data_IF_821330080723
#
_entry.id   IF_821330080723
#
_cell.length_a   1.000
_cell.length_b   1.000
_cell.length_c   1.000
_cell.angle_alpha   90.00
_cell.angle_beta   90.00
_cell.angle_gamma   90.00
#
_symmetry.space_group_name_H-M   'P 1'
#
loop_
_entity.id
_entity.type
_entity.pdbx_description
1 polymer ?
#
# COMPACT_ATOMS: atom_id res chain seq x y z
N UNK A 1 -13.15 21.18 6.56
CA UNK A 1 -13.08 23.07 6.38
C UNK A 1 -13.78 23.49 5.31
N UNK A 2 -15.02 24.04 5.26
CA UNK A 2 -15.34 24.10 3.42
C UNK A 2 -15.40 23.44 2.46
N UNK A 3 -14.67 23.70 1.66
CA UNK A 3 -14.55 22.61 0.24
C UNK A 3 -13.51 22.20 0.38
N UNK A 4 -12.24 21.66 1.92
CA UNK A 4 -10.99 21.18 1.90
C UNK A 4 -11.86 19.95 3.72
N UNK A 5 -11.18 19.19 3.79
CA UNK A 5 -10.26 17.62 4.21
C UNK A 5 -9.38 18.21 5.32
N UNK A 6 -9.46 17.85 6.57
CA UNK A 6 -8.40 18.69 7.19
C UNK A 6 -8.48 16.78 7.75
N UNK A 7 -6.95 16.62 7.57
CA UNK A 7 -6.61 15.19 8.14
C UNK A 7 -5.24 14.93 8.91
N UNK A 8 -5.25 14.44 10.14
CA UNK A 8 -4.51 14.24 11.19
C UNK A 8 -4.05 13.05 11.40
N UNK A 9 -3.21 12.46 11.57
CA UNK A 9 -2.75 11.24 11.97
C UNK A 9 -1.59 10.15 11.37
N UNK A 10 -1.30 9.19 10.93
CA UNK A 10 -0.67 8.54 10.41
C UNK A 10 -1.02 6.96 9.44
N UNK A 11 0.29 6.73 8.73
CA UNK A 11 -0.04 5.60 7.92
C UNK A 11 1.19 4.18 8.21
N UNK A 12 1.36 3.30 8.72
CA UNK A 12 2.32 2.59 8.09
C UNK A 12 2.51 1.05 7.44
N UNK A 13 3.75 0.99 6.65
CA UNK A 13 3.55 -0.41 5.68
C UNK A 13 3.26 0.03 4.36
N UNK A 14 3.43 1.36 4.28
CA UNK A 14 3.19 1.79 2.74
C UNK A 14 4.14 1.40 1.83
N UNK A 15 3.69 0.21 1.01
CA UNK A 15 5.01 -0.11 -0.15
C UNK A 15 4.60 1.48 -0.97
N UNK A 16 5.90 1.58 -1.97
CA UNK A 16 6.01 2.75 -2.51
C UNK A 16 6.39 4.06 -2.28
N UNK A 17 6.22 4.19 -0.71
CA UNK A 17 5.84 5.49 0.01
C UNK A 17 7.04 6.14 -0.23
N UNK A 18 8.10 6.45 0.40
CA UNK A 18 9.80 6.40 -0.50
C UNK A 18 9.91 7.29 -1.58
N UNK A 19 8.98 6.47 -2.56
CA UNK A 19 9.10 7.31 -3.84
C UNK A 19 7.56 7.36 -4.80
N UNK A 20 6.72 7.22 -4.09
CA UNK A 20 5.28 7.36 -4.66
C UNK A 20 5.44 8.92 -4.69
N UNK A 21 5.18 9.27 -6.17
CA UNK A 21 4.23 11.09 -6.20
C UNK A 21 2.52 10.70 -6.35
N UNK A 22 2.38 9.81 -5.66
CA UNK A 22 0.49 9.85 -5.29
C UNK A 22 0.01 8.74 -4.64
N UNK A 23 -0.80 9.61 -3.59
CA UNK A 23 -0.97 8.53 -2.59
C UNK A 23 -2.84 8.86 -2.71
N UNK A 24 -3.49 6.90 -2.20
CA UNK A 24 -4.56 7.07 -2.45
C UNK A 24 -4.96 6.30 -1.07
N UNK A 25 -5.62 7.76 -0.16
CA UNK A 25 -5.17 7.71 1.23
C UNK A 25 -7.14 7.34 1.79
N UNK A 26 -7.25 6.01 3.12
CA UNK A 26 -8.36 6.10 3.28
C UNK A 26 -8.05 6.77 5.07
N UNK A 27 -9.08 7.82 4.68
CA UNK A 27 -9.46 8.36 6.09
C UNK A 27 -10.67 8.11 6.90
N UNK A 28 -10.94 8.66 7.98
CA UNK A 28 -12.87 8.65 8.94
C UNK A 28 -13.04 10.45 8.47
N UNK A 29 -14.19 9.86 7.75
CA UNK A 29 -14.88 11.55 7.88
C UNK A 29 -16.21 11.51 8.80
N UNK A 30 -16.50 10.03 9.14
CA UNK A 30 -17.98 9.68 9.75
C UNK A 30 -17.76 8.89 10.69
N UNK A 31 -18.69 7.89 11.29
CA UNK A 31 -19.21 7.14 12.28
C UNK A 31 -18.01 6.25 12.64
N UNK A 32 -17.70 5.18 13.00
CA UNK A 32 -17.06 3.84 13.48
C UNK A 32 -17.60 3.15 13.10
N UNK A 33 -17.18 2.49 11.92
CA UNK A 33 -17.51 1.41 11.13
C UNK A 33 -16.61 1.59 9.42
N UNK A 34 -16.96 0.73 8.21
CA UNK A 34 -17.01 0.93 7.22
C UNK A 34 -17.42 1.86 6.43
N UNK A 35 -18.34 2.33 6.59
CA UNK A 35 -19.27 3.23 5.71
C UNK A 35 -18.63 4.51 6.70
N UNK A 36 -17.97 4.56 7.47
CA UNK A 36 -17.12 6.43 7.65
C UNK A 36 -16.28 6.77 6.85
N UNK A 37 -15.69 5.44 6.41
CA UNK A 37 -13.81 5.74 5.54
C UNK A 37 -14.17 6.61 3.96
N UNK A 38 -13.81 7.70 3.82
CA UNK A 38 -13.57 8.33 2.57
C UNK A 38 -12.08 7.80 1.86
N UNK A 39 -12.30 8.07 0.90
CA UNK A 39 -10.73 7.66 -0.09
C UNK A 39 -10.60 9.31 -0.63
N UNK A 40 -9.01 9.48 -0.19
CA UNK A 40 -8.76 11.07 -0.81
C UNK A 40 -7.60 10.61 -1.63
N UNK A 41 -7.36 11.41 -2.72
CA UNK A 41 -6.13 11.38 -3.42
C UNK A 41 -5.36 12.50 -3.36
N UNK A 42 -4.02 12.22 -2.66
CA UNK A 42 -3.04 13.31 -2.02
C UNK A 42 -1.47 13.43 -3.12
N UNK A 43 -0.78 14.54 -3.41
CA UNK A 43 0.20 13.91 -4.15
C UNK A 43 1.45 14.27 -2.99
N UNK A 44 2.57 13.77 -3.54
CA UNK A 44 3.25 14.10 -2.48
C UNK A 44 3.64 15.38 -2.52
N UNK A 45 4.50 15.56 -1.71
CA UNK A 45 4.98 16.82 -1.35
C UNK A 45 3.70 18.41 -0.96
N UNK A 46 2.63 17.44 -0.74
CA UNK A 46 1.73 18.30 -0.29
C UNK A 46 1.55 18.48 1.46
N UNK A 47 1.33 20.06 0.97
CA UNK A 47 2.07 20.56 3.30
C UNK A 47 1.06 19.79 3.64
N UNK A 48 1.01 19.79 5.00
CA UNK A 48 1.32 18.93 6.34
C UNK A 48 1.67 16.82 6.05
N UNK A 49 1.79 16.71 4.71
CA UNK A 49 2.40 15.43 4.10
C UNK A 49 3.70 15.11 5.35
N UNK A 50 4.15 14.10 5.74
CA UNK A 50 5.29 13.78 5.68
C UNK A 50 5.62 11.93 5.07
N UNK A 51 6.62 12.00 4.31
CA UNK A 51 7.17 10.84 4.08
C UNK A 51 7.98 10.31 4.53
N UNK A 52 7.78 8.67 5.69
CA UNK A 52 9.22 8.26 6.52
C UNK A 52 10.05 7.77 5.22
N UNK A 53 11.82 7.78 6.01
CA UNK A 53 12.55 7.02 5.48
C UNK A 53 12.11 5.38 4.77
N UNK A 54 12.54 5.14 3.68
CA UNK A 54 12.28 3.20 3.64
C UNK A 54 12.83 2.13 4.67
N UNK A 55 11.83 1.46 5.35
CA UNK A 55 12.26 0.88 6.46
C UNK A 55 13.25 -0.61 5.84
N UNK A 56 13.68 -0.69 7.19
CA UNK A 56 15.00 -2.19 7.07
C UNK A 56 13.64 -3.29 6.52
N UNK A 57 13.68 -4.32 6.37
CA UNK A 57 12.83 -5.24 5.71
C UNK A 57 13.68 -6.57 5.61
N UNK A 58 13.50 -8.06 6.27
CA UNK A 58 13.99 -9.19 5.66
C UNK A 58 13.94 -9.61 4.56
N UNK A 59 12.86 -9.55 3.78
CA UNK A 59 12.64 -9.88 2.45
C UNK A 59 11.65 -8.87 1.53
N UNK A 60 11.54 -8.77 0.49
CA UNK A 60 11.21 -7.48 -0.62
C UNK A 60 11.68 -6.45 -0.40
N UNK A 61 13.51 -6.53 -0.64
CA UNK A 61 13.87 -5.50 -0.12
C UNK A 61 14.69 -4.22 -1.47
N UNK A 62 14.15 -4.96 -2.35
CA UNK A 62 13.84 -3.87 -3.59
C UNK A 62 12.37 -3.30 -3.65
N UNK A 63 11.78 -3.41 -2.71
CA UNK A 63 10.14 -2.64 -2.66
C UNK A 63 10.52 -1.82 -0.90
N UNK A 64 10.62 -0.29 -1.76
CA UNK A 64 10.59 0.92 -0.46
C UNK A 64 9.49 0.51 0.53
N UNK A 65 9.27 0.82 1.40
CA UNK A 65 8.44 0.43 2.62
C UNK A 65 8.48 1.69 3.09
N UNK A 66 7.69 2.67 3.36
CA UNK A 66 7.53 4.03 4.31
C UNK A 66 6.08 4.00 5.29
N UNK A 67 6.75 4.86 6.00
CA UNK A 67 5.51 5.43 7.23
C UNK A 67 4.66 6.45 6.23
N UNK A 68 3.66 7.33 6.76
CA UNK A 68 3.43 8.64 6.24
C UNK A 68 2.40 9.28 7.70
N UNK A 69 2.88 10.55 7.93
CA UNK A 69 3.27 11.09 9.09
C UNK A 69 1.92 12.33 8.27
N UNK A 70 0.63 12.60 8.71
CA UNK A 70 -0.34 13.73 8.47
C UNK A 70 -0.80 14.79 9.85
N UNK A 71 -0.27 15.94 9.56
CA UNK A 71 -0.33 16.76 10.83
C UNK A 71 -0.89 18.55 10.05
N UNK A 72 -2.67 18.75 9.88
CA UNK A 72 -3.15 19.58 9.47
C UNK A 72 -3.17 19.43 7.76
N UNK A 73 -3.24 18.00 7.52
CA UNK A 73 -2.95 17.97 5.93
C UNK A 73 -4.38 17.99 5.12
N UNK A 74 -4.28 19.38 4.57
CA UNK A 74 -5.76 20.17 3.68
C UNK A 74 -5.69 19.40 2.49
N UNK A 75 -6.75 18.61 1.75
CA UNK A 75 -7.33 18.10 0.98
C UNK A 75 -7.94 18.29 0.75
N UNK A 76 -8.33 19.62 -0.77
CA UNK A 76 -9.92 19.41 -2.02
C UNK A 76 -10.81 18.90 -1.63
N UNK A 77 -12.29 19.05 -1.58
CA UNK A 77 -12.94 18.08 -1.69
C UNK A 77 -13.14 17.32 -3.22
N UNK A 78 -12.57 17.87 -4.54
CA UNK A 78 -12.24 17.40 -5.67
C UNK A 78 -11.51 16.30 -5.81
N UNK A 79 -10.42 15.99 -4.55
CA UNK A 79 -9.76 15.03 -4.89
C UNK A 79 -10.18 13.58 -3.88
N UNK A 80 -11.66 14.27 -3.43
CA UNK A 80 -12.09 12.73 -3.19
C UNK A 80 -12.41 11.52 -4.27
N UNK A 81 -12.05 10.25 -4.24
CA UNK A 81 -12.91 9.37 -4.83
C UNK A 81 -13.67 8.55 -4.43
N UNK A 82 -15.13 9.09 -5.46
CA UNK A 82 -16.48 8.30 -5.07
C UNK A 82 -16.73 9.13 -3.95
N UNK A 83 -18.15 8.99 -3.38
CA UNK A 83 -18.95 9.46 -2.33
C UNK A 83 -18.24 9.65 -0.97
N UNK A 84 -18.51 10.69 -0.08
CA UNK A 84 -18.35 10.16 1.51
C UNK A 84 -18.84 9.27 1.63
N UNK A 85 -17.57 8.44 3.01
CA UNK A 85 -18.32 7.40 3.47
C UNK A 85 -18.07 6.36 2.44
N UNK A 86 -17.73 6.20 1.36
CA UNK A 86 -17.39 5.44 0.01
C UNK A 86 -16.67 5.24 0.21
N UNK A 87 -15.39 5.09 1.21
CA UNK A 87 -13.99 5.19 0.93
C UNK A 87 -14.17 3.10 1.17
N UNK A 88 -14.57 2.47 1.44
CA UNK A 88 -14.92 0.93 1.97
C UNK A 88 -15.29 0.49 0.62
N UNK A 89 -15.86 0.77 0.12
CA UNK A 89 -16.43 0.49 -1.02
C UNK A 89 -14.95 0.40 -2.10
N UNK A 90 -14.82 1.16 -2.17
CA UNK A 90 -13.19 1.70 -3.07
C UNK A 90 -12.01 0.33 -2.64
N UNK A 91 -11.95 0.43 -1.37
CA UNK A 91 -11.01 -0.97 -1.00
C UNK A 91 -11.49 -2.26 -0.99
N UNK A 92 -12.61 -2.63 -1.20
CA UNK A 92 -13.42 -4.04 -1.48
C UNK A 92 -13.42 -4.24 -2.71
N UNK A 93 -13.77 -3.35 -3.58
CA UNK A 93 -13.16 -3.55 -5.17
C UNK A 93 -12.16 -3.77 -5.77
N UNK A 94 -11.01 -3.24 -4.90
CA UNK A 94 -9.28 -3.32 -5.70
C UNK A 94 -8.86 -4.70 -4.51
N UNK A 95 -9.10 -5.03 -3.28
CA UNK A 95 -8.96 -6.16 -2.76
C UNK A 95 -9.13 -7.52 -3.06
N UNK A 96 -10.30 -7.51 -3.75
CA UNK A 96 -10.61 -8.87 -4.74
C UNK A 96 -9.45 -9.25 -5.41
N UNK A 97 -8.91 -7.97 -6.47
CA UNK A 97 -7.48 -8.19 -7.26
C UNK A 97 -6.40 -8.38 -7.10
N UNK A 98 -6.33 -7.84 -5.39
CA UNK A 98 -5.44 -7.81 -4.60
C UNK A 98 -4.38 -9.12 -4.48
N UNK A 99 -5.71 -9.74 -4.00
CA UNK A 99 -5.46 -11.24 -3.32
C UNK A 99 -4.98 -12.21 -4.44
N UNK A 100 -5.69 -12.10 -5.19
CA UNK A 100 -5.43 -13.01 -6.59
C UNK A 100 -3.65 -12.80 -6.71
N UNK A 101 -3.23 -11.35 -7.41
CA UNK A 101 -2.59 -11.03 -7.78
C UNK A 101 -0.99 -11.60 -6.74
N UNK A 102 -1.28 -10.93 -5.04
CA UNK A 102 -0.21 -11.99 -4.60
C UNK A 102 0.10 -13.69 -4.62
N UNK A 103 -1.02 -14.09 -5.41
CA UNK A 103 -1.00 -15.48 -5.49
C UNK A 103 0.04 -15.99 -6.18
N UNK A 104 -0.16 -15.22 -7.51
CA UNK A 104 0.10 -15.04 -8.95
C UNK A 104 1.89 -15.00 -8.63
N UNK A 105 2.46 -14.29 -7.74
CA UNK A 105 4.07 -13.86 -8.09
C UNK A 105 4.45 -15.08 -6.92
N UNK A 106 4.00 -16.07 -6.02
CA UNK A 106 4.15 -16.95 -5.00
C UNK A 106 4.41 -18.32 -6.27
N UNK A 107 3.12 -18.24 -6.84
CA UNK A 107 3.75 -19.66 -8.02
C UNK A 107 4.59 -19.79 -8.56
N UNK A 108 4.71 -18.28 -9.30
CA UNK A 108 6.04 -17.94 -10.06
C UNK A 108 7.77 -17.82 -9.66
N UNK A 109 7.36 -18.02 -8.00
CA UNK A 109 8.60 -18.44 -6.87
C UNK A 109 8.39 -19.56 -6.82
N UNK A 110 7.65 -20.52 -6.46
CA UNK A 110 7.69 -21.70 -6.60
C UNK A 110 8.30 -22.20 -7.53
N UNK A 111 7.57 -22.65 -8.65
CA UNK A 111 8.23 -23.00 -10.00
C UNK A 111 9.57 -22.88 -10.42
N UNK A 112 10.35 -21.67 -9.85
CA UNK A 112 11.63 -21.32 -10.31
C UNK A 112 12.63 -22.14 -8.96
N UNK A 113 11.74 -21.70 -7.88
CA UNK A 113 12.72 -22.99 -6.72
C UNK A 113 12.72 -24.38 -6.73
N UNK A 114 11.42 -24.87 -7.43
CA UNK A 114 11.19 -26.14 -8.16
C UNK A 114 12.60 -26.36 -8.91
N UNK A 115 12.42 -26.12 -10.00
CA UNK A 115 13.23 -26.30 -10.86
C UNK A 115 15.14 -26.00 -10.47
N UNK A 116 15.28 -25.20 -9.71
CA UNK A 116 16.55 -24.29 -9.36
C UNK A 116 16.65 -25.83 -8.37
N UNK A 117 15.95 -26.42 -7.75
CA UNK A 117 16.17 -27.46 -6.71
C UNK A 117 16.26 -28.88 -7.42
N UNK A 118 15.78 -28.93 -8.42
CA UNK A 118 15.86 -30.19 -9.11
C UNK A 118 16.99 -30.51 -9.91
N UNK A 119 17.36 -29.19 -10.67
CA UNK A 119 18.88 -29.13 -11.33
C UNK A 119 20.02 -28.96 -10.91
N UNK A 120 19.81 -28.84 -9.26
CA UNK A 120 20.98 -29.07 -8.31
C UNK A 120 21.00 -30.33 -8.37
N UNK A 121 19.87 -31.25 -7.97
CA UNK A 121 20.04 -32.34 -7.27
C UNK A 121 20.24 -33.38 -8.04
N UNK A 122 19.92 -33.21 -9.54
CA UNK A 122 20.46 -33.95 -10.84
C UNK A 122 22.12 -33.81 -11.11
N UNK A 123 22.52 -33.06 -10.38
CA UNK A 123 24.14 -32.41 -10.48
C UNK A 123 25.14 -33.06 -9.47
N UNK A 124 24.51 -33.23 -8.17
CA UNK A 124 24.68 -33.09 -7.03
C UNK A 124 25.45 -34.31 -6.58
N UNK A 125 26.66 -34.73 -6.55
CA UNK A 125 26.69 -36.06 -6.17
C UNK A 125 27.72 -36.01 -4.48
N UNK A 126 27.17 -36.87 -3.91
CA UNK A 126 27.55 -37.32 -2.60
C UNK A 126 27.68 -38.63 -1.78
N UNK A 127 28.69 -39.02 -1.57
CA UNK A 127 29.47 -40.67 -0.93
C UNK A 127 29.70 -41.58 -2.04
N UNK A 128 29.90 -40.98 -3.27
CA UNK A 128 30.26 -41.48 -4.59
C UNK A 128 29.68 -41.74 -5.50
#
# INVERSE_FOLDING_TARGET
DGDHYVVDGGKMFITNAPVAGLFLLYVRTGDPGPFGLTCLLVEAGTPGLTVGPAMDKIGLRTSPIGTLDFRGLRVPVAQRVGKEGSGFLVLDYVMKREVLFAFSITLGEMTRRLEETIAFARKREQFG
#
